data_IF_863686844437
#
_entry.id   IF_863686844437
#
_cell.length_a   1.000
_cell.length_b   1.000
_cell.length_c   1.000
_cell.angle_alpha   90.00
_cell.angle_beta   90.00
_cell.angle_gamma   90.00
#
_symmetry.space_group_name_H-M   'P 1'
#
loop_
_entity.id
_entity.type
_entity.pdbx_description
1 polymer ?
#
# COMPACT_ATOMS: atom_id res chain seq x y z
N UNK A 1 -1.58 -7.44 5.42
CA UNK A 1 -1.15 -8.22 4.66
C UNK A 1 -1.71 -9.93 4.66
N UNK A 2 -1.92 -9.57 3.75
CA UNK A 2 -2.68 -11.21 2.96
C UNK A 2 -1.67 -12.08 2.39
N UNK A 3 -2.08 -13.67 2.72
CA UNK A 3 -1.09 -14.75 2.65
C UNK A 3 -0.18 -14.69 1.08
N UNK A 4 -0.92 -13.95 -0.15
CA UNK A 4 -0.17 -14.05 -1.07
C UNK A 4 0.86 -13.07 -1.35
N UNK A 5 0.88 -11.93 -0.79
CA UNK A 5 1.48 -10.69 -0.45
C UNK A 5 2.33 -11.50 0.78
N UNK A 6 2.26 -11.70 1.56
CA UNK A 6 3.02 -12.51 2.57
C UNK A 6 4.19 -13.47 1.58
N UNK A 7 3.38 -14.50 0.87
CA UNK A 7 4.56 -15.16 0.26
C UNK A 7 5.30 -14.68 -0.15
N UNK A 8 4.61 -13.80 -1.55
CA UNK A 8 5.54 -12.78 -2.33
C UNK A 8 6.89 -12.25 -1.74
N UNK A 9 6.61 -11.76 -0.28
CA UNK A 9 7.43 -10.94 0.55
C UNK A 9 8.65 -11.69 0.81
N UNK A 10 8.25 -12.75 1.57
CA UNK A 10 9.52 -13.91 2.10
C UNK A 10 10.16 -14.48 0.53
N UNK A 11 9.69 -14.80 -0.16
CA UNK A 11 10.88 -15.06 -1.85
C UNK A 11 11.28 -13.84 -2.14
N UNK A 12 10.99 -12.54 -2.25
CA UNK A 12 11.74 -11.46 -2.83
C UNK A 12 12.99 -10.40 -1.46
N UNK A 13 12.18 -10.66 -0.44
CA UNK A 13 12.57 -9.77 1.02
C UNK A 13 14.59 -9.92 0.94
N UNK A 14 14.70 -8.80 1.22
CA UNK A 14 16.68 -8.59 1.37
C UNK A 14 16.64 -9.09 2.65
N UNK A 15 18.02 -9.01 3.48
CA UNK A 15 17.92 -9.33 4.55
C UNK A 15 17.68 -7.95 5.86
N UNK A 16 17.38 -6.51 4.89
CA UNK A 16 17.24 -5.66 5.65
C UNK A 16 15.38 -5.63 5.73
N UNK A 17 14.60 -6.00 4.79
CA UNK A 17 13.19 -5.92 5.05
C UNK A 17 12.79 -7.24 5.56
N UNK A 18 13.79 -7.95 5.70
CA UNK A 18 13.36 -9.21 6.76
C UNK A 18 13.67 -8.75 7.84
N UNK A 19 14.41 -7.64 8.53
CA UNK A 19 14.63 -7.26 9.90
C UNK A 19 13.70 -6.29 10.08
N UNK A 20 13.35 -5.37 8.64
CA UNK A 20 12.01 -5.06 8.90
C UNK A 20 10.97 -4.90 9.15
N UNK A 21 10.49 -5.88 8.66
CA UNK A 21 9.27 -6.90 8.92
C UNK A 21 8.65 -7.19 10.02
N UNK A 22 10.12 -8.12 10.71
CA UNK A 22 10.33 -8.17 12.49
C UNK A 22 10.01 -7.05 13.09
N UNK A 23 10.42 -6.13 12.95
CA UNK A 23 10.11 -4.87 13.58
C UNK A 23 8.57 -4.55 13.62
N UNK A 24 8.30 -4.34 12.24
CA UNK A 24 6.58 -4.00 11.90
C UNK A 24 5.49 -4.95 13.23
N UNK A 25 5.58 -6.18 12.66
CA UNK A 25 5.32 -7.50 13.16
C UNK A 25 5.35 -7.40 15.25
N UNK A 26 6.70 -7.00 15.21
CA UNK A 26 6.65 -6.93 17.01
C UNK A 26 6.09 -5.46 17.41
N UNK A 27 6.23 -4.82 16.77
CA UNK A 27 5.48 -3.51 16.83
C UNK A 27 3.79 -3.26 16.49
N UNK A 28 3.31 -3.87 15.71
CA UNK A 28 2.11 -4.34 15.73
C UNK A 28 1.27 -3.25 14.55
N UNK A 29 2.40 -3.38 13.75
CA UNK A 29 2.38 -2.38 12.36
C UNK A 29 1.57 -3.40 10.81
N UNK A 30 1.66 -4.57 11.18
CA UNK A 30 1.42 -5.46 10.18
C UNK A 30 -0.49 -6.02 10.45
N UNK A 31 -1.71 -5.60 10.00
CA UNK A 31 -2.51 -5.99 10.10
C UNK A 31 -2.91 -7.54 9.24
N UNK A 32 -3.14 -8.14 9.59
CA UNK A 32 -3.14 -9.74 9.13
C UNK A 32 -4.61 -10.20 8.51
N UNK A 33 -4.70 -9.87 7.12
CA UNK A 33 -5.77 -9.84 6.47
C UNK A 33 -6.39 -10.94 5.50
N UNK A 34 -7.29 -11.70 4.74
CA UNK A 34 -8.03 -12.46 4.30
C UNK A 34 -9.39 -11.70 3.69
N UNK A 35 -8.31 -11.19 2.55
CA UNK A 35 -9.46 -10.43 1.36
C UNK A 35 -9.89 -10.86 0.47
N UNK A 36 -11.13 -10.66 0.07
CA UNK A 36 -12.28 -11.78 -0.96
C UNK A 36 -11.14 -11.84 -2.52
N UNK A 37 -10.57 -12.39 -3.06
CA UNK A 37 -9.86 -12.36 -3.88
C UNK A 37 -10.99 -11.99 -5.39
N UNK A 38 -11.44 -10.80 -5.41
CA UNK A 38 -12.27 -10.70 -6.28
C UNK A 38 -11.53 -9.80 -7.52
N UNK A 39 -10.56 -9.05 -7.25
CA UNK A 39 -10.14 -8.04 -8.30
C UNK A 39 -9.31 -8.89 -9.34
N UNK A 40 -9.12 -10.40 -8.97
CA UNK A 40 -9.04 -11.01 -10.28
C UNK A 40 -9.87 -11.24 -11.22
N UNK A 41 -11.24 -11.35 -10.77
CA UNK A 41 -12.20 -11.67 -12.04
C UNK A 41 -12.58 -10.17 -12.60
N UNK A 42 -12.19 -9.06 -12.17
CA UNK A 42 -12.75 -8.00 -12.62
C UNK A 42 -11.71 -7.54 -13.69
N UNK A 43 -10.80 -7.84 -13.30
CA UNK A 43 -9.10 -7.64 -14.41
C UNK A 43 -9.44 -8.68 -15.28
N UNK A 44 -9.97 -10.20 -15.83
CA UNK A 44 -9.97 -10.83 -16.80
C UNK A 44 -11.38 -10.07 -17.62
N UNK A 45 -12.35 -9.86 -16.72
CA UNK A 45 -13.64 -9.47 -17.13
C UNK A 45 -13.69 -7.84 -18.29
N UNK A 46 -12.36 -6.74 -17.76
CA UNK A 46 -12.60 -5.60 -17.95
C UNK A 46 -11.24 -5.36 -18.91
N UNK A 47 -10.04 -6.11 -18.85
CA UNK A 47 -8.53 -5.87 -19.59
C UNK A 47 -8.56 -6.78 -20.26
N UNK A 48 -7.78 -6.47 -21.23
CA UNK A 48 -7.51 -7.28 -22.41
C UNK A 48 -6.00 -6.93 -22.73
N UNK A 49 -5.33 -8.18 -23.28
CA UNK A 49 -3.77 -8.45 -23.76
C UNK A 49 -3.09 -7.90 -22.67
N UNK A 50 -1.82 -7.89 -22.85
CA UNK A 50 -0.77 -7.63 -22.16
C UNK A 50 -1.04 -6.71 -20.55
N UNK A 51 -1.94 -6.06 -20.47
CA UNK A 51 -2.40 -5.41 -19.40
C UNK A 51 -2.70 -6.43 -18.26
N UNK A 52 -3.38 -7.33 -18.66
CA UNK A 52 -4.09 -8.49 -17.78
C UNK A 52 -2.92 -8.93 -16.60
N UNK A 53 -1.56 -9.42 -17.57
CA UNK A 53 -0.67 -9.94 -16.63
C UNK A 53 0.00 -9.10 -15.88
N UNK A 54 0.15 -7.96 -15.81
CA UNK A 54 0.81 -6.69 -15.92
C UNK A 54 -0.36 -6.72 -14.22
N UNK A 55 -1.49 -6.49 -14.12
CA UNK A 55 -2.77 -6.56 -13.17
C UNK A 55 -2.96 -7.63 -12.48
N UNK A 56 -2.54 -8.90 -13.14
CA UNK A 56 -3.03 -10.12 -11.99
C UNK A 56 -2.05 -9.83 -11.02
N UNK A 57 -0.62 -9.81 -11.33
CA UNK A 57 0.22 -9.99 -10.09
C UNK A 57 0.07 -8.99 -9.48
N UNK A 58 -0.87 -7.82 -9.22
CA UNK A 58 -0.44 -6.55 -8.03
C UNK A 58 -2.38 -7.19 -7.49
N UNK A 59 -2.89 -7.61 -8.01
CA UNK A 59 -4.26 -7.83 -7.68
C UNK A 59 -4.90 -8.07 -6.36
N UNK A 60 -3.89 -8.77 -5.85
CA UNK A 60 -3.75 -8.96 -4.31
C UNK A 60 -3.19 -7.65 -3.59
N UNK A 61 -2.66 -7.07 -4.00
CA UNK A 61 -2.99 -5.47 -3.29
C UNK A 61 -4.05 -4.58 -3.18
N UNK A 62 -4.54 -4.74 -4.77
CA UNK A 62 -6.22 -4.35 -4.54
C UNK A 62 -7.07 -4.65 -3.71
N UNK A 63 -7.02 -5.89 -3.58
CA UNK A 63 -7.62 -6.59 -2.46
C UNK A 63 -7.33 -6.46 -1.15
N UNK A 64 -6.36 -6.71 -1.25
CA UNK A 64 -5.48 -5.95 0.41
C UNK A 64 -5.76 -4.34 0.90
N UNK A 65 -5.79 -3.79 0.16
CA UNK A 65 -6.09 -2.13 0.30
C UNK A 65 -7.55 -2.32 0.68
N UNK A 66 -8.39 -2.38 0.08
CA UNK A 66 -9.83 -2.41 -0.17
C UNK A 66 -10.54 -2.75 0.91
N UNK A 67 -9.82 -3.93 1.72
CA UNK A 67 -10.01 -4.66 3.11
C UNK A 67 -9.58 -3.58 4.47
N UNK A 68 -9.10 -2.91 4.18
CA UNK A 68 -8.06 -1.88 5.09
C UNK A 68 -8.60 -0.34 5.27
N UNK A 69 -7.84 0.59 4.51
CA UNK A 69 -7.32 1.55 4.81
C UNK A 69 -7.30 2.19 2.91
N UNK A 70 -8.03 1.21 2.18
CA UNK A 70 -7.88 2.32 0.28
C UNK A 70 -6.60 3.02 0.37
N UNK A 71 -4.92 2.15 1.01
CA UNK A 71 -3.80 2.68 0.16
C UNK A 71 -2.97 1.82 -0.04
N UNK A 72 -2.27 2.47 -1.23
CA UNK A 72 -1.20 1.63 -1.71
C UNK A 72 0.14 2.31 -1.82
N UNK A 73 1.57 2.33 -1.57
CA UNK A 73 2.87 2.86 -1.08
C UNK A 73 3.37 1.66 -2.16
N UNK A 74 3.61 2.50 -3.52
CA UNK A 74 4.39 1.33 -4.24
C UNK A 74 4.85 2.07 -5.74
N UNK A 75 6.07 1.92 -5.61
CA UNK A 75 7.21 2.44 -6.87
C UNK A 75 6.55 2.04 -8.67
N UNK A 76 6.21 0.69 -8.31
CA UNK A 76 5.43 0.21 -9.54
C UNK A 76 4.30 1.24 -10.18
N UNK A 77 5.01 2.15 -10.58
CA UNK A 77 3.95 2.87 -11.51
C UNK A 77 3.31 2.46 -13.02
N UNK A 78 3.57 1.35 -13.77
CA UNK A 78 2.94 0.67 -14.32
C UNK A 78 1.67 -0.24 -14.46
N UNK A 79 2.42 -0.83 -12.52
CA UNK A 79 0.52 -1.26 -12.35
C UNK A 79 -0.14 -0.15 -12.35
N UNK A 80 0.45 0.95 -11.39
CA UNK A 80 -0.60 2.14 -10.94
C UNK A 80 -1.24 2.47 -12.12
N UNK A 81 -0.98 2.58 -13.73
CA UNK A 81 -1.42 2.79 -14.16
C UNK A 81 -2.08 2.28 -15.36
N UNK A 82 -2.14 1.15 -15.00
CA UNK A 82 -3.02 0.14 -15.43
C UNK A 82 -4.67 0.02 -14.59
N UNK A 83 -4.39 0.20 -13.39
CA UNK A 83 -5.37 -0.17 -12.37
C UNK A 83 -6.34 1.46 -12.46
N UNK A 84 -5.19 2.57 -12.47
CA UNK A 84 -6.07 3.66 -13.01
C UNK A 84 -7.00 3.57 -14.42
N UNK A 85 -6.56 2.69 -15.11
CA UNK A 85 -7.31 2.96 -16.40
C UNK A 85 -8.34 2.01 -15.83
N UNK A 86 -8.77 0.65 -15.77
CA UNK A 86 -9.64 -0.26 -14.81
C UNK A 86 -10.51 0.56 -14.32
N UNK A 87 -10.27 1.70 -13.10
CA UNK A 87 -10.92 2.34 -12.35
C UNK A 87 -11.88 3.20 -13.24
N UNK A 88 -11.12 3.20 -14.10
CA UNK A 88 -12.82 3.87 -15.24
C UNK A 88 -14.04 3.41 -15.63
N UNK A 89 -13.82 2.17 -15.60
CA UNK A 89 -15.11 1.37 -15.38
C UNK A 89 -15.37 0.72 -14.33
N UNK A 90 -14.35 0.24 -13.29
CA UNK A 90 -14.61 -0.56 -11.78
C UNK A 90 -14.80 0.73 -11.17
N UNK A 91 -15.98 0.94 -10.55
CA UNK A 91 -15.87 2.31 -9.54
C UNK A 91 -15.57 1.82 -8.53
N UNK A 92 -15.55 0.77 -7.70
CA UNK A 92 -14.54 0.97 -6.24
C UNK A 92 -13.34 0.81 -6.46
N UNK A 93 -12.60 0.54 -7.58
CA UNK A 93 -11.35 1.27 -7.61
C UNK A 93 -11.09 2.08 -7.72
N UNK A 94 -11.65 3.60 -7.75
CA UNK A 94 -11.77 5.09 -7.22
C UNK A 94 -11.73 5.13 -5.97
N UNK A 95 -11.71 4.57 -5.09
CA UNK A 95 -11.36 4.37 -3.87
C UNK A 95 -10.02 4.00 -3.32
N UNK A 96 -9.00 3.83 -4.19
CA UNK A 96 -7.85 3.35 -3.82
C UNK A 96 -7.19 4.66 -4.32
N UNK A 97 -6.31 5.39 -2.86
CA UNK A 97 -5.14 6.09 -3.02
C UNK A 97 -3.92 5.73 -3.06
N UNK A 98 -3.23 5.01 -4.22
CA UNK A 98 -1.91 4.77 -4.84
C UNK A 98 -1.05 5.87 -5.40
N UNK A 99 0.13 5.60 -4.44
CA UNK A 99 1.28 6.92 -4.54
C UNK A 99 3.28 6.06 -4.38
N UNK A 100 3.29 6.92 -5.45
CA UNK A 100 4.85 6.31 -5.14
C UNK A 100 5.76 7.03 -5.12
N UNK A 101 6.52 6.14 -3.59
CA UNK A 101 7.25 7.09 -3.10
C UNK A 101 8.30 7.71 -2.91
N UNK A 102 8.98 7.72 -4.80
CA UNK A 102 9.45 8.76 -5.05
C UNK A 102 8.95 9.44 -6.08
N UNK A 103 8.25 9.13 -7.21
CA UNK A 103 7.76 9.84 -8.36
C UNK A 103 6.78 11.24 -7.44
N UNK A 104 5.75 10.88 -6.48
CA UNK A 104 5.08 11.19 -5.71
C UNK A 104 5.83 12.30 -4.48
N UNK A 105 6.79 12.28 -4.20
CA UNK A 105 7.64 12.23 -2.99
C UNK A 105 7.16 13.78 -2.56
N UNK A 106 7.42 14.83 -3.76
CA UNK A 106 6.98 16.47 -3.13
C UNK A 106 5.67 16.36 -2.63
N UNK A 107 4.86 15.99 -3.80
CA UNK A 107 3.06 16.00 -3.33
C UNK A 107 2.92 15.77 -2.16
N UNK A 108 3.23 13.96 -1.47
CA UNK A 108 3.16 13.40 -0.44
C UNK A 108 3.81 14.32 1.17
N UNK A 109 5.13 15.13 0.38
CA UNK A 109 6.04 15.58 1.74
C UNK A 109 4.85 16.98 2.06
N UNK A 110 4.49 17.61 0.52
CA UNK A 110 3.72 18.89 1.13
C UNK A 110 2.81 18.96 1.81
N UNK A 111 1.75 17.84 1.26
CA UNK A 111 0.33 17.71 2.55
C UNK A 111 0.86 17.23 3.31
N UNK A 112 2.32 16.08 4.09
CA UNK A 112 2.03 15.78 5.51
C UNK A 112 2.58 17.12 6.15
N UNK A 113 3.12 18.60 5.43
CA UNK A 113 4.06 19.56 5.88
C UNK A 113 2.96 20.63 6.27
N UNK A 114 1.85 20.99 4.90
CA UNK A 114 1.07 21.66 5.49
C UNK A 114 -0.32 21.38 5.79
N UNK A 115 -0.83 19.98 6.18
CA UNK A 115 -1.55 19.75 6.79
C UNK A 115 -1.37 19.38 8.27
N UNK A 116 0.19 19.93 8.67
CA UNK A 116 0.52 19.56 10.36
C UNK A 116 0.51 18.22 10.74
N UNK A 117 0.75 17.08 9.93
CA UNK A 117 0.98 15.85 10.08
C UNK A 117 2.51 15.69 11.45
N UNK A 118 2.13 16.42 12.77
CA UNK A 118 3.59 16.37 13.48
C UNK A 118 3.54 14.89 14.10
N UNK A 119 4.35 13.83 14.55
CA UNK A 119 4.22 12.63 14.57
C UNK A 119 4.32 12.72 16.43
N UNK A 120 3.51 12.32 17.25
CA UNK A 120 3.08 12.16 18.39
C UNK A 120 4.76 12.11 19.31
N UNK A 121 5.66 11.09 18.91
CA UNK A 121 6.87 11.41 19.52
C UNK A 121 7.87 12.50 18.91
N UNK A 122 7.50 13.43 18.55
CA UNK A 122 8.02 14.75 18.54
C UNK A 122 8.13 15.83 20.13
N UNK A 123 7.27 15.33 20.10
CA UNK A 123 6.61 16.24 21.80
C UNK A 123 7.30 15.41 23.02
N UNK A 124 8.86 14.90 22.91
CA UNK A 124 9.42 14.61 23.82
C UNK A 124 10.02 16.40 24.29
N UNK A 125 8.83 17.32 25.27
CA UNK A 125 9.23 17.75 25.84
C UNK A 125 9.69 17.48 27.39
N UNK A 126 10.84 17.60 27.89
CA UNK A 126 11.11 16.66 29.05
C UNK A 126 10.08 17.38 30.33
N UNK A 127 9.72 16.39 31.18
CA UNK A 127 8.68 16.75 31.52
C UNK A 127 9.53 17.34 32.83
N UNK A 128 9.77 18.37 33.28
CA UNK A 128 11.27 18.71 34.43
C UNK A 128 9.65 18.74 35.27
N UNK A 129 9.47 17.27 36.46
CA UNK A 129 8.55 17.66 37.04
C UNK A 129 9.68 18.35 38.54
N UNK A 130 9.45 19.68 38.34
CA UNK A 130 10.48 20.21 39.91
C UNK A 130 9.23 20.05 41.30
N UNK A 131 10.23 19.58 41.97
CA UNK A 131 9.53 19.28 43.20
C UNK A 131 11.40 19.18 44.14
#
# INVERSE_FOLDING_TARGET
>A
MCPTLGAEWKKHRSIFATKWLASMIAKKRINRINPQATTKTLIVDNLKDKKIAIALKDAHLIDGALEVDCIIASNDDIARSVFCELSITCGSLRAIKWFNAIADREIVTDYLVSDGFVPKKYYLVAETTAI
#
